data_IF_010492727260
#
_entry.id   IF_010492727260
#
_cell.length_a   1.000
_cell.length_b   1.000
_cell.length_c   1.000
_cell.angle_alpha   90.00
_cell.angle_beta   90.00
_cell.angle_gamma   90.00
#
_symmetry.space_group_name_H-M   'P 1'
#
loop_
_entity.id
_entity.type
_entity.pdbx_description
1 polymer ?
#
# COMPACT_ATOMS: atom_id res chain seq x y z
N UNK A 1 -26.79 1.03 -3.00
CA UNK A 1 -25.46 0.90 -3.15
C UNK A 1 -24.47 1.21 -1.57
N UNK A 2 -24.57 -0.03 -0.58
CA UNK A 2 -23.86 1.01 0.13
C UNK A 2 -21.99 0.32 -0.29
N UNK A 3 -21.19 1.51 -0.06
CA UNK A 3 -19.59 0.68 -0.19
C UNK A 3 -19.06 1.44 0.90
N UNK A 4 -18.57 0.11 1.68
CA UNK A 4 -17.37 0.70 2.98
C UNK A 4 -16.24 0.49 2.41
N UNK A 5 -15.45 1.48 2.70
CA UNK A 5 -14.16 2.44 2.77
C UNK A 5 -13.39 1.72 4.17
N UNK A 6 -13.93 1.39 5.17
CA UNK A 6 -13.18 1.76 6.60
C UNK A 6 -12.12 1.08 6.94
N UNK A 7 -11.89 -0.29 5.98
CA UNK A 7 -10.72 -0.98 5.91
C UNK A 7 -9.33 0.02 5.34
N UNK A 8 -9.82 0.16 4.24
CA UNK A 8 -9.26 1.05 3.09
C UNK A 8 -8.52 2.14 3.62
N UNK A 9 -9.43 3.09 4.57
CA UNK A 9 -9.01 4.22 4.84
C UNK A 9 -8.40 4.50 6.73
N UNK A 10 -8.37 3.08 7.22
CA UNK A 10 -7.75 3.33 8.70
C UNK A 10 -6.33 3.98 8.97
N UNK A 11 -6.32 4.87 9.23
CA UNK A 11 -4.98 5.43 9.71
C UNK A 11 -5.04 7.29 8.99
N UNK A 12 -6.36 7.16 7.75
CA UNK A 12 -6.25 8.32 7.01
C UNK A 12 -7.91 9.01 7.50
N UNK A 13 -7.43 10.58 7.59
CA UNK A 13 -9.13 11.00 8.04
C UNK A 13 -9.85 11.34 6.62
N UNK A 14 -10.54 9.85 6.52
CA UNK A 14 -11.51 9.55 5.11
C UNK A 14 -10.63 10.03 3.64
N UNK A 15 -11.98 9.77 2.87
CA UNK A 15 -11.45 10.34 1.47
C UNK A 15 -11.26 12.03 1.20
N UNK A 16 -11.71 12.52 1.84
CA UNK A 16 -11.37 13.78 1.62
C UNK A 16 -10.37 14.21 2.34
N UNK A 17 -9.67 14.28 3.30
CA UNK A 17 -8.77 14.21 3.98
C UNK A 17 -7.77 13.17 4.27
N UNK A 18 -7.36 12.72 3.20
CA UNK A 18 -6.33 11.16 2.70
C UNK A 18 -5.07 11.26 3.38
N UNK A 19 -4.52 12.50 3.35
CA UNK A 19 -3.15 13.14 3.79
C UNK A 19 -3.07 13.37 5.43
N UNK A 20 -4.35 13.54 5.80
CA UNK A 20 -3.94 13.37 7.83
C UNK A 20 -4.46 12.03 8.26
N UNK A 21 -3.20 12.37 8.54
CA UNK A 21 -2.57 10.56 9.57
C UNK A 21 -3.45 10.54 10.35
N UNK A 22 -3.86 9.50 10.92
CA UNK A 22 -4.70 9.11 12.24
C UNK A 22 -4.31 7.94 12.73
N UNK A 23 -4.04 7.88 14.31
CA UNK A 23 -3.66 6.73 14.73
C UNK A 23 -4.86 5.71 14.47
N UNK A 24 -4.42 4.19 14.84
CA UNK A 24 -5.57 3.43 14.92
C UNK A 24 -4.95 2.37 15.85
N UNK A 25 -5.70 1.70 16.46
CA UNK A 25 -5.63 0.39 16.83
C UNK A 25 -6.30 -0.86 16.44
N UNK A 26 -5.18 -2.10 16.66
CA UNK A 26 -5.90 -3.30 16.15
C UNK A 26 -7.83 -3.89 16.64
N UNK A 27 -8.36 -2.95 17.63
CA UNK A 27 -9.29 -3.29 17.77
C UNK A 27 -10.64 -2.10 16.77
N UNK A 28 -9.49 -1.33 16.29
CA UNK A 28 -10.60 -0.29 15.22
C UNK A 28 -10.42 -1.43 13.80
N UNK A 29 -9.33 -2.18 13.58
CA UNK A 29 -9.45 -2.64 11.99
C UNK A 29 -10.00 -3.92 12.23
N UNK A 30 -10.48 -4.70 13.57
CA UNK A 30 -11.16 -5.47 13.64
C UNK A 30 -12.31 -5.10 13.42
N UNK A 31 -13.09 -4.04 13.48
CA UNK A 31 -14.52 -3.73 13.95
C UNK A 31 -14.72 -3.02 12.03
N UNK A 32 -13.82 -2.83 11.73
CA UNK A 32 -13.46 -2.26 10.42
C UNK A 32 -13.72 -3.40 9.29
N UNK A 33 -13.30 -4.41 9.45
CA UNK A 33 -12.85 -5.90 9.04
C UNK A 33 -14.62 -5.98 9.98
N UNK A 34 -15.28 -6.44 10.53
CA UNK A 34 -16.46 -7.28 11.20
C UNK A 34 -17.69 -6.26 10.13
N UNK A 35 -17.43 -5.01 9.95
CA UNK A 35 -18.13 -4.27 9.74
C UNK A 35 -18.52 -4.65 7.70
N UNK A 36 -17.43 -5.05 7.11
CA UNK A 36 -17.50 -5.09 5.62
C UNK A 36 -18.39 -6.40 5.44
N UNK A 37 -17.96 -7.58 6.50
CA UNK A 37 -18.56 -8.90 6.50
C UNK A 37 -20.14 -9.09 7.58
N UNK A 38 -20.50 -8.39 8.07
CA UNK A 38 -22.17 -7.87 8.84
C UNK A 38 -22.57 -7.45 7.58
N UNK A 39 -22.14 -6.72 6.95
CA UNK A 39 -23.16 -5.27 5.74
C UNK A 39 -23.98 -6.11 4.74
N UNK A 40 -23.17 -7.26 4.70
CA UNK A 40 -23.87 -8.26 3.56
C UNK A 40 -25.20 -9.20 4.59
N UNK A 41 -25.12 -9.61 5.65
CA UNK A 41 -25.99 -10.84 6.66
C UNK A 41 -27.07 -10.94 6.28
N UNK A 42 -27.98 -9.92 5.92
CA UNK A 42 -29.68 -10.22 6.00
C UNK A 42 -29.82 -9.66 4.05
N UNK A 43 -28.98 -9.52 3.55
CA UNK A 43 -28.86 -9.50 1.79
C UNK A 43 -28.72 -10.48 0.69
N UNK A 44 -29.00 -10.18 -0.11
CA UNK A 44 -28.51 -11.13 -1.38
C UNK A 44 -27.22 -10.56 -1.98
N UNK A 45 -26.73 -9.37 -1.26
CA UNK A 45 -25.16 -8.86 -1.72
C UNK A 45 -23.60 -9.54 -1.48
N UNK A 46 -23.40 -9.80 -2.66
CA UNK A 46 -22.02 -10.06 -2.36
C UNK A 46 -20.74 -9.11 -2.37
N UNK A 47 -19.96 -9.32 -1.41
CA UNK A 47 -19.08 -8.30 -1.48
C UNK A 47 -17.64 -8.91 -2.10
N UNK A 48 -16.42 -7.76 -2.40
CA UNK A 48 -15.38 -7.90 -3.01
C UNK A 48 -14.09 -7.53 -1.46
N UNK A 49 -13.50 -8.18 -1.44
CA UNK A 49 -12.61 -8.90 -0.82
C UNK A 49 -10.84 -8.19 -1.08
N UNK A 50 -9.99 -7.50 -0.65
CA UNK A 50 -8.98 -6.67 -1.01
C UNK A 50 -8.46 -6.21 -0.39
N UNK A 51 -7.28 -5.71 -0.45
CA UNK A 51 -6.28 -4.87 0.68
C UNK A 51 -5.89 -3.78 -0.27
N UNK A 52 -5.53 -4.04 -1.42
CA UNK A 52 -4.38 -3.02 -2.08
C UNK A 52 -5.23 -3.26 -3.75
N UNK A 53 -5.11 -1.80 -4.52
CA UNK A 53 -5.22 -1.53 -5.53
C UNK A 53 -4.43 -0.82 -5.92
N UNK A 54 -4.59 0.10 -6.81
CA UNK A 54 -4.24 1.17 -7.82
C UNK A 54 -3.43 2.80 -6.79
N UNK A 55 -5.04 2.90 -5.47
CA UNK A 55 -5.46 3.80 -5.52
C UNK A 55 -4.67 3.79 -3.79
N UNK A 56 -4.71 3.00 -3.46
CA UNK A 56 -4.03 2.01 -2.11
C UNK A 56 -2.57 1.85 -1.63
N UNK A 57 -2.14 2.54 -0.68
CA UNK A 57 -0.60 2.18 -0.35
C UNK A 57 -0.88 0.41 0.26
N UNK A 58 0.15 -0.05 -0.04
CA UNK A 58 0.76 -1.63 0.39
C UNK A 58 0.35 -1.79 1.91
N UNK A 59 -0.37 -3.27 1.95
CA UNK A 59 -1.20 -3.50 2.80
C UNK A 59 -0.60 -3.99 4.41
N UNK A 60 0.73 -4.38 3.88
CA UNK A 60 2.11 -5.30 4.79
C UNK A 60 2.53 -3.86 5.48
N UNK A 61 3.19 -2.74 5.42
CA UNK A 61 3.55 -1.77 5.90
C UNK A 61 2.45 -0.77 6.23
N UNK A 62 1.09 -0.74 6.22
CA UNK A 62 0.11 -0.01 6.44
C UNK A 62 -0.74 -0.78 7.19
N UNK A 63 -0.87 -1.74 7.62
CA UNK A 63 -1.89 -2.65 8.63
C UNK A 63 -1.31 -4.07 9.63
N UNK A 64 0.27 -4.40 9.25
CA UNK A 64 1.26 -5.72 9.67
C UNK A 64 2.33 -5.24 10.20
N UNK A 65 3.56 -4.80 9.43
CA UNK A 65 4.35 -4.25 9.97
C UNK A 65 5.69 -3.76 9.13
N UNK A 66 6.41 -2.68 9.52
CA UNK A 66 6.98 -2.36 8.24
C UNK A 66 9.13 -3.34 8.66
N UNK A 67 8.72 -4.09 9.82
CA UNK A 67 10.13 -4.71 9.78
C UNK A 67 10.45 -5.33 8.91
N UNK A 68 11.55 -5.78 7.92
CA UNK A 68 11.91 -6.62 7.02
C UNK A 68 12.11 -7.37 7.31
N UNK A 69 12.79 -8.43 8.39
CA UNK A 69 12.46 -9.58 8.91
C UNK A 69 11.08 -10.33 8.90
N UNK A 70 10.42 -9.77 9.39
CA UNK A 70 8.88 -9.72 9.49
C UNK A 70 8.16 -10.04 8.17
N UNK A 71 8.61 -9.70 7.07
CA UNK A 71 7.52 -9.19 6.12
C UNK A 71 6.89 -10.58 5.00
N UNK A 72 7.72 -11.43 4.82
CA UNK A 72 7.14 -12.81 4.32
C UNK A 72 6.13 -13.03 5.18
N UNK A 73 6.46 -13.26 6.55
CA UNK A 73 5.64 -13.34 7.70
C UNK A 73 4.43 -13.30 7.81
N UNK A 74 4.30 -11.13 7.61
CA UNK A 74 2.96 -10.49 6.83
C UNK A 74 2.52 -10.58 6.19
N UNK A 75 3.07 -11.21 4.90
CA UNK A 75 2.72 -11.02 3.39
C UNK A 75 1.30 -12.52 3.40
N UNK A 76 2.30 -13.70 4.18
CA UNK A 76 1.75 -14.86 4.39
C UNK A 76 0.50 -15.21 5.25
N UNK A 77 0.15 -14.04 6.87
CA UNK A 77 -1.05 -13.82 7.47
C UNK A 77 -1.87 -12.78 6.84
N UNK A 78 -1.66 -11.98 5.49
CA UNK A 78 -2.30 -11.47 5.21
C UNK A 78 -3.12 -12.05 4.08
N UNK A 79 -2.22 -13.01 3.19
CA UNK A 79 -3.31 -13.46 2.48
C UNK A 79 -4.38 -14.85 2.69
N UNK A 80 -3.59 -15.23 4.26
CA UNK A 80 -4.04 -16.09 4.78
C UNK A 80 -5.78 -15.42 4.99
N UNK A 81 -5.60 -14.34 6.05
CA UNK A 81 -7.14 -13.34 6.34
C UNK A 81 -7.77 -12.84 5.12
N UNK A 82 -6.96 -12.68 4.18
CA UNK A 82 -8.32 -12.35 2.95
C UNK A 82 -8.75 -13.50 2.36
N UNK A 83 -7.69 -14.19 2.60
CA UNK A 83 -8.58 -15.39 1.79
C UNK A 83 -9.66 -16.63 2.93
N UNK A 84 -9.88 -15.93 3.75
CA UNK A 84 -10.92 -16.40 4.73
C UNK A 84 -12.18 -15.26 5.13
N UNK A 85 -12.47 -14.15 4.24
CA UNK A 85 -13.17 -13.41 4.34
C UNK A 85 -14.34 -13.99 3.47
N UNK A 86 -15.60 -13.84 3.77
CA UNK A 86 -16.57 -13.90 2.62
C UNK A 86 -16.60 -12.79 1.56
N UNK A 87 -16.23 -13.30 0.28
CA UNK A 87 -16.63 -12.27 -0.98
C UNK A 87 -15.75 -13.30 -2.11
N UNK A 88 -15.66 -11.90 -2.78
CA UNK A 88 -14.83 -12.12 -4.23
C UNK A 88 -13.01 -11.81 -3.64
N UNK A 89 -12.44 -12.73 -3.48
CA UNK A 89 -10.79 -12.13 -3.13
C UNK A 89 -10.25 -11.60 -4.50
N UNK A 90 -9.67 -10.25 -4.27
CA UNK A 90 -8.82 -9.93 -5.16
C UNK A 90 -7.71 -9.82 -4.50
N UNK A 91 -6.62 -10.28 -5.44
CA UNK A 91 -5.17 -9.92 -5.32
C UNK A 91 -4.54 -8.91 -6.16
N UNK A 92 -4.04 -7.88 -5.52
CA UNK A 92 -3.19 -6.89 -6.72
C UNK A 92 -2.13 -7.20 -6.64
N UNK A 93 -2.05 -6.64 -7.71
CA UNK A 93 -0.38 -6.91 -8.71
C UNK A 93 0.95 -6.54 -7.68
N UNK A 94 1.97 -7.63 -7.34
CA UNK A 94 2.95 -7.57 -6.53
C UNK A 94 2.62 -7.72 -4.91
N UNK A 95 1.19 -7.65 -4.51
CA UNK A 95 1.14 -8.58 -3.26
C UNK A 95 1.84 -9.73 -2.70
N UNK A 96 1.91 -10.50 -3.63
CA UNK A 96 2.07 -11.55 -3.63
C UNK A 96 3.76 -11.66 -3.48
N UNK A 97 4.30 -10.73 -3.73
CA UNK A 97 5.51 -10.65 -3.43
C UNK A 97 6.21 -9.83 -1.76
N UNK A 98 4.94 -9.20 -1.14
CA UNK A 98 5.15 -8.67 -0.37
C UNK A 98 5.94 -7.06 -0.31
N UNK A 99 5.20 -6.58 -1.15
CA UNK A 99 6.04 -4.92 -1.85
C UNK A 99 5.71 -3.98 -0.43
N UNK A 100 6.30 -3.17 -0.44
CA UNK A 100 6.32 -2.12 0.93
C UNK A 100 6.17 -0.81 -0.02
N UNK A 101 5.48 0.18 0.76
CA UNK A 101 5.70 1.62 0.81
C UNK A 101 7.04 2.61 0.18
N UNK A 102 7.28 3.34 -0.28
CA UNK A 102 8.37 3.84 -0.48
C UNK A 102 8.92 4.42 0.80
N UNK A 103 10.47 4.81 0.71
CA UNK A 103 10.93 5.40 2.36
C UNK A 103 10.43 7.41 1.62
N UNK A 104 10.76 7.33 3.14
CA UNK A 104 10.56 9.67 2.66
C UNK A 104 11.24 9.69 1.71
N UNK A 105 12.95 9.40 2.16
CA UNK A 105 13.68 10.17 0.67
C UNK A 105 13.41 10.06 -0.44
N UNK A 106 12.79 9.05 -0.83
CA UNK A 106 12.39 8.61 -2.41
C UNK A 106 11.25 9.69 -2.58
N UNK A 107 10.10 9.82 -1.69
CA UNK A 107 8.90 10.80 -2.24
C UNK A 107 9.87 11.71 -2.39
N UNK A 108 10.43 12.46 -1.91
CA UNK A 108 10.59 14.49 -1.74
C UNK A 108 11.02 14.73 -3.68
N UNK A 109 12.01 13.54 -4.45
CA UNK A 109 12.01 14.37 -5.54
C UNK A 109 11.13 13.42 -6.30
N UNK A 110 10.34 12.21 -6.57
CA UNK A 110 9.97 11.27 -7.08
C UNK A 110 8.30 10.83 -7.09
N UNK A 111 8.09 11.59 -6.26
CA UNK A 111 5.99 11.99 -6.91
C UNK A 111 5.60 12.49 -7.81
N UNK A 112 5.35 11.64 -9.15
CA UNK A 112 3.88 11.74 -9.53
C UNK A 112 2.93 11.91 -10.16
N UNK A 113 2.30 11.25 -8.69
CA UNK A 113 1.02 11.46 -8.80
C UNK A 113 -0.09 12.81 -8.44
N UNK A 114 -0.83 13.26 -9.23
CA UNK A 114 -1.18 14.50 -9.65
C UNK A 114 -1.92 14.82 -7.95
N UNK A 115 -2.16 13.96 -7.43
CA UNK A 115 -3.47 14.16 -6.16
C UNK A 115 -2.28 14.83 -4.73
N UNK A 116 -0.97 14.09 -4.49
CA UNK A 116 -0.39 14.05 -3.99
C UNK A 116 0.74 15.30 -4.29
N UNK A 117 0.88 15.72 -5.73
CA UNK A 117 1.48 16.81 -6.16
C UNK A 117 0.44 18.00 -5.67
N UNK A 118 -0.42 18.28 -5.91
CA UNK A 118 -1.72 19.41 -5.67
C UNK A 118 -1.67 19.30 -4.36
N UNK A 119 -2.03 18.28 -3.50
CA UNK A 119 -1.88 18.36 -1.53
C UNK A 119 -0.64 19.14 -1.44
N UNK A 120 0.92 18.40 -1.82
CA UNK A 120 1.85 19.32 -1.44
C UNK A 120 1.87 20.81 -1.98
N UNK A 121 1.07 21.40 -3.19
CA UNK A 121 1.35 22.85 -3.55
C UNK A 121 0.68 23.58 -2.68
N UNK A 122 -0.69 23.07 -2.25
CA UNK A 122 -1.51 23.56 -1.60
C UNK A 122 -0.81 23.70 0.24
N UNK A 123 -0.46 22.87 0.46
CA UNK A 123 0.04 22.76 1.99
C UNK A 123 1.38 23.57 2.00
N UNK A 124 2.00 24.17 1.29
CA UNK A 124 3.83 24.93 1.17
C UNK A 124 2.73 26.12 0.79
N UNK A 125 2.14 26.32 0.29
CA UNK A 125 1.07 27.88 0.04
C UNK A 125 0.59 28.24 1.37
N UNK A 126 0.12 27.39 1.96
CA UNK A 126 -0.38 27.85 3.03
C UNK A 126 -0.04 27.58 4.20
N UNK A 127 1.39 26.51 4.87
CA UNK A 127 2.73 26.55 5.60
C UNK A 127 3.65 27.36 5.32
N UNK A 128 4.37 28.12 4.23
CA UNK A 128 5.67 28.12 3.75
C UNK A 128 6.24 28.25 4.69
N UNK A 129 6.51 28.28 5.85
CA UNK A 129 7.40 28.48 6.36
C UNK A 129 7.84 27.24 7.93
N UNK A 130 6.48 26.35 8.12
CA UNK A 130 6.43 25.30 9.05
C UNK A 130 7.07 24.34 8.59
N UNK A 131 8.34 24.10 8.83
CA UNK A 131 9.57 23.25 8.30
C UNK A 131 8.61 21.99 8.82
N UNK A 132 8.39 21.52 10.31
CA UNK A 132 7.26 21.11 10.63
C UNK A 132 5.90 19.57 10.34
N UNK A 133 5.01 21.36 10.18
CA UNK A 133 4.12 20.91 9.12
C UNK A 133 4.65 19.92 7.34
N UNK A 134 5.36 20.67 6.96
CA UNK A 134 5.98 20.80 5.85
C UNK A 134 6.43 18.98 5.66
N UNK A 135 7.28 18.75 7.36
CA UNK A 135 7.55 17.41 6.81
C UNK A 135 6.81 16.25 7.53
N UNK A 136 5.37 16.82 7.69
CA UNK A 136 3.86 15.90 8.23
C UNK A 136 3.72 15.59 6.79
N UNK A 137 3.45 16.37 5.90
CA UNK A 137 3.15 16.49 4.84
C UNK A 137 3.45 15.62 4.23
N UNK A 138 4.56 15.54 3.82
CA UNK A 138 5.58 14.19 2.98
C UNK A 138 5.37 12.93 3.58
N UNK A 139 5.66 12.82 4.68
CA UNK A 139 5.10 11.70 5.95
C UNK A 139 3.83 11.15 5.32
N UNK A 140 3.12 11.71 5.33
CA UNK A 140 1.89 11.27 5.21
C UNK A 140 1.81 10.86 3.01
N UNK A 141 2.51 11.94 2.34
CA UNK A 141 2.44 11.16 1.24
C UNK A 141 3.24 10.07 0.81
N UNK A 142 4.14 9.80 1.50
CA UNK A 142 4.64 8.61 1.42
C UNK A 142 3.68 7.32 1.87
N UNK A 143 3.11 7.77 3.26
CA UNK A 143 1.82 6.93 3.57
C UNK A 143 1.48 6.37 2.82
N UNK A 144 0.55 7.07 2.59
CA UNK A 144 -0.63 7.18 1.86
C UNK A 144 -1.20 7.53 0.18
N UNK A 145 0.18 7.83 -0.42
CA UNK A 145 0.34 8.08 -1.79
C UNK A 145 -0.06 7.00 -2.17
N UNK A 146 -0.55 7.31 -3.85
CA UNK A 146 -0.92 6.08 -4.67
C UNK A 146 -0.16 5.81 -5.45
N UNK A 147 1.20 6.24 -5.55
CA UNK A 147 2.22 6.03 -6.22
C UNK A 147 2.86 4.71 -5.48
N UNK A 148 2.80 4.33 -4.36
CA UNK A 148 3.01 3.55 -3.51
C UNK A 148 2.95 2.07 -4.39
N UNK A 149 1.38 1.78 -4.88
CA UNK A 149 1.02 1.30 -5.53
C UNK A 149 1.06 1.26 -6.96
N UNK A 150 2.13 1.93 -7.33
CA UNK A 150 2.17 2.43 -9.14
C UNK A 150 3.32 2.00 -9.29
N UNK A 151 4.08 1.76 -8.63
CA UNK A 151 5.66 1.89 -8.84
C UNK A 151 5.78 0.73 -10.06
N UNK A 152 6.55 0.46 -10.63
CA UNK A 152 6.57 -0.74 -11.94
C UNK A 152 7.31 -2.58 -11.10
N UNK A 153 6.61 -3.05 -11.77
CA UNK A 153 6.88 -4.25 -11.36
C UNK A 153 8.12 -4.91 -11.44
N UNK A 154 8.55 -6.01 -10.39
CA UNK A 154 9.81 -6.28 -9.54
C UNK A 154 10.28 -7.87 -10.30
N UNK A 155 10.51 -7.82 -11.00
CA UNK A 155 10.70 -9.18 -11.85
C UNK A 155 12.00 -10.03 -11.30
N UNK A 156 13.21 -8.94 -11.14
CA UNK A 156 14.47 -9.74 -10.98
C UNK A 156 14.98 -8.35 -9.51
N UNK A 157 15.79 -8.97 -9.21
CA UNK A 157 16.96 -8.17 -8.83
C UNK A 157 18.06 -8.15 -9.20
N UNK A 158 18.63 -8.51 -10.30
CA UNK A 158 20.15 -8.76 -11.36
C UNK A 158 19.85 -7.79 -12.15
N UNK A 159 18.59 -7.31 -12.78
CA UNK A 159 18.49 -6.63 -14.23
C UNK A 159 17.95 -5.06 -14.02
N UNK A 160 18.45 -4.53 -14.94
CA UNK A 160 18.37 -2.72 -14.61
C UNK A 160 16.83 -2.74 -14.63
N UNK A 161 16.05 -1.81 -14.51
CA UNK A 161 14.69 -1.40 -13.62
C UNK A 161 14.15 -2.73 -12.86
N UNK A 162 14.42 -3.40 -12.08
CA UNK A 162 13.86 -4.89 -11.79
C UNK A 162 13.53 -5.91 -13.24
N UNK A 163 14.21 -5.66 -14.29
CA UNK A 163 13.25 -6.33 -15.18
C UNK A 163 12.38 -5.84 -16.08
N UNK A 164 11.95 -4.77 -15.48
CA UNK A 164 10.55 -4.30 -15.91
C UNK A 164 10.45 -3.33 -17.73
N UNK A 165 11.33 -3.06 -17.72
CA UNK A 165 11.73 -2.53 -18.96
C UNK A 165 13.61 -2.51 -19.39
N UNK A 166 13.59 -2.88 -21.03
CA UNK A 166 14.71 -2.68 -21.38
C UNK A 166 14.89 -0.83 -21.97
N UNK A 167 14.19 -0.27 -22.02
CA UNK A 167 14.40 1.07 -22.44
C UNK A 167 15.01 1.78 -21.34
N UNK A 168 15.25 3.56 -21.31
CA UNK A 168 15.86 4.18 -20.62
C UNK A 168 15.41 4.42 -19.44
N UNK A 169 14.07 4.01 -18.93
CA UNK A 169 13.72 3.99 -17.64
C UNK A 169 12.24 4.05 -17.53
N UNK A 170 11.82 3.80 -16.39
CA UNK A 170 10.16 3.52 -16.15
C UNK A 170 9.75 4.95 -16.03
N UNK A 171 8.39 5.16 -16.42
CA UNK A 171 7.69 6.11 -16.50
C UNK A 171 7.52 6.72 -14.72
N UNK A 172 7.99 5.55 -13.75
CA UNK A 172 7.74 5.82 -12.21
C UNK A 172 9.36 5.36 -12.00
N UNK A 173 9.81 6.18 -10.90
CA UNK A 173 10.94 5.66 -10.42
C UNK A 173 10.97 4.09 -9.32
N UNK A 174 11.71 3.22 -9.52
CA UNK A 174 12.03 2.26 -8.94
C UNK A 174 12.36 2.32 -7.54
N UNK A 175 11.75 2.05 -6.38
CA UNK A 175 12.43 1.67 -5.41
C UNK A 175 13.10 0.74 -5.22
N UNK A 176 14.34 1.44 -4.43
CA UNK A 176 15.30 0.66 -4.69
C UNK A 176 15.71 -0.83 -3.97
N UNK A 177 14.76 -1.15 -3.01
CA UNK A 177 14.71 -2.56 -2.47
C UNK A 177 14.20 -3.91 -2.80
N UNK A 178 14.02 -2.96 -4.48
CA UNK A 178 13.88 -4.48 -5.73
C UNK A 178 15.00 -5.01 -5.86
N UNK A 179 15.82 -5.27 -5.25
CA UNK A 179 16.83 -6.28 -5.18
C UNK A 179 17.10 -7.53 -4.39
N UNK A 180 15.92 -6.91 -3.28
CA UNK A 180 16.03 -7.58 -2.11
C UNK A 180 13.92 -8.81 -2.45
N UNK A 181 13.34 -7.22 -2.94
CA UNK A 181 12.07 -7.97 -2.58
C UNK A 181 11.62 -7.67 -4.44
N UNK A 182 11.45 -9.27 -5.26
CA UNK A 182 11.04 -9.53 -6.73
C UNK A 182 10.79 -11.18 -6.55
N UNK A 183 10.32 -11.14 -7.93
CA UNK A 183 9.69 -12.50 -8.06
C UNK A 183 10.51 -12.89 -7.90
N UNK A 184 12.59 -13.34 -8.58
CA UNK A 184 13.34 -13.98 -8.56
C UNK A 184 13.11 -14.74 -7.13
N UNK A 185 13.38 -13.79 -6.08
CA UNK A 185 13.92 -13.81 -5.30
C UNK A 185 12.56 -14.78 -4.55
N UNK A 186 11.78 -14.39 -5.07
CA UNK A 186 10.47 -14.80 -4.37
C UNK A 186 10.17 -16.39 -4.74
N UNK A 187 10.66 -16.83 -6.08
CA UNK A 187 10.42 -18.11 -6.43
C UNK A 187 11.11 -18.76 -5.81
N UNK A 188 12.25 -18.14 -5.82
CA UNK A 188 13.58 -19.43 -5.15
C UNK A 188 13.66 -19.72 -3.53
N UNK A 189 12.91 -19.05 -2.90
CA UNK A 189 12.22 -19.18 -1.14
C UNK A 189 11.72 -20.31 -0.88
N UNK A 190 11.88 -20.92 -0.15
CA UNK A 190 10.99 -22.27 0.98
C UNK A 190 9.98 -21.43 0.85
N UNK A 191 9.88 -20.73 1.74
CA UNK A 191 8.84 -20.39 2.72
C UNK A 191 7.97 -19.12 1.59
N UNK A 192 8.12 -18.30 0.66
CA UNK A 192 7.49 -17.96 -0.18
C UNK A 192 6.03 -17.28 -0.13
N UNK A 193 5.43 -15.66 0.06
CA UNK A 193 4.68 -15.87 0.29
C UNK A 193 3.39 -16.40 -1.19
N UNK A 194 4.11 -16.18 -1.97
CA UNK A 194 3.39 -16.99 -3.24
C UNK A 194 3.39 -18.44 -3.30
N UNK A 195 3.74 -19.02 -2.47
CA UNK A 195 4.02 -20.67 -2.32
C UNK A 195 2.74 -21.17 -1.71
N UNK A 196 1.77 -19.94 -0.60
CA UNK A 196 0.73 -20.45 0.20
C UNK A 196 -0.29 -21.61 -0.69
#
# INVERSE_FOLDING_TARGET
>A
MNLDFDICLLGERGLVQKYEIQSWALPDFKEAVLKTQRIIGETDAWPACFAENHDLPRSIPTYVTNDPPHRAKAGRLTALFLATLSGTLFLYQRQKISMTNFSLGWVLDKICNVDALNYRTKMNKEYPTDTEMLREVKTAIAKFGRDNARTPMRWSGSKLHAGFTAAQGPWVSMNENYKEVNVEVELKADEGVSRM
#
